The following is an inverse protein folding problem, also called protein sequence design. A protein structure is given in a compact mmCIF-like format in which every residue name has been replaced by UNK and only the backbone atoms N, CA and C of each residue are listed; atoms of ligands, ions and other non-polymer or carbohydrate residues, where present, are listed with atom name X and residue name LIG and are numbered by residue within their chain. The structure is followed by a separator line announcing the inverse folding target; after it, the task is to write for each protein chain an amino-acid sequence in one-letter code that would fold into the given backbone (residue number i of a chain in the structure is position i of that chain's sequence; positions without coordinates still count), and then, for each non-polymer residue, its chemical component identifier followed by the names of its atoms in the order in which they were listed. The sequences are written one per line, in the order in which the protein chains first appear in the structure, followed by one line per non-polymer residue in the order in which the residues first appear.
data_IF_688308318970
#
_entry.id   IF_688308318970
#
_cell.length_a   1.000
_cell.length_b   1.000
_cell.length_c   1.000
_cell.angle_alpha   90.00
_cell.angle_beta   90.00
_cell.angle_gamma   90.00
#
_symmetry.space_group_name_H-M   'P 1'
#
loop_
_entity.id
_entity.type
_entity.pdbx_description
1 polymer ?
#
# COMPACT_ATOMS: atom_id res chain seq x y z
N UNK A 1 -11.51 10.22 36.18
CA UNK A 1 -10.93 9.08 36.29
C UNK A 1 -12.55 9.25 35.91
N UNK A 2 -12.66 8.68 33.86
CA UNK A 2 -14.51 8.36 33.64
C UNK A 2 -14.39 6.39 34.08
N UNK A 3 -15.75 6.06 34.37
CA UNK A 3 -15.41 4.56 34.89
C UNK A 3 -15.23 3.92 33.46
N UNK A 4 -15.04 2.32 33.57
CA UNK A 4 -14.39 1.86 32.80
C UNK A 4 -15.87 1.74 31.60
N UNK A 5 -16.10 2.16 30.56
CA UNK A 5 -17.19 1.25 29.85
C UNK A 5 -17.40 -0.31 29.55
N UNK A 6 -18.03 -0.96 30.22
CA UNK A 6 -18.42 -1.87 29.88
C UNK A 6 -19.04 -2.38 28.73
N UNK A 7 -18.13 -3.00 27.56
CA UNK A 7 -19.05 -2.93 26.31
C UNK A 7 -19.42 -3.99 26.41
N UNK A 8 -21.11 -4.37 25.73
CA UNK A 8 -21.64 -5.28 25.68
C UNK A 8 -21.84 -5.89 24.22
N UNK A 9 -22.40 -7.24 23.94
CA UNK A 9 -22.85 -7.68 22.78
C UNK A 9 -24.05 -6.37 21.64
N UNK A 10 -24.84 -5.87 22.58
CA UNK A 10 -25.32 -5.25 21.98
C UNK A 10 -25.28 -3.62 21.59
N UNK A 11 -24.15 -3.41 22.24
CA UNK A 11 -23.57 -2.07 22.15
C UNK A 11 -22.29 -2.34 20.20
N UNK A 12 -22.43 -3.28 20.29
CA UNK A 12 -21.77 -3.51 18.91
C UNK A 12 -22.55 -3.64 17.85
N UNK A 13 -22.49 -3.14 16.15
CA UNK A 13 -22.87 -3.72 15.39
C UNK A 13 -23.78 -4.45 14.58
N UNK A 14 -23.40 -5.77 15.04
CA UNK A 14 -23.84 -6.97 14.75
C UNK A 14 -23.96 -8.07 13.94
N UNK A 15 -22.27 -7.32 12.90
CA UNK A 15 -22.18 -7.53 11.54
C UNK A 15 -21.57 -8.78 11.17
N UNK A 16 -20.77 -9.17 12.09
CA UNK A 16 -19.93 -10.27 11.94
C UNK A 16 -19.27 -9.96 11.29
N UNK A 17 -18.39 -9.03 10.78
CA UNK A 17 -18.18 -8.50 9.06
C UNK A 17 -16.70 -9.29 9.61
N UNK A 18 -15.60 -9.22 10.84
CA UNK A 18 -14.60 -9.83 10.27
C UNK A 18 -13.61 -8.85 10.40
N UNK A 19 -13.90 -7.37 10.07
CA UNK A 19 -12.68 -6.73 9.58
C UNK A 19 -12.16 -6.42 10.67
N UNK A 20 -12.15 -5.89 12.35
CA UNK A 20 -11.64 -5.88 13.53
C UNK A 20 -10.85 -6.95 13.46
N UNK A 21 -10.83 -8.25 12.98
CA UNK A 21 -9.64 -9.09 13.10
C UNK A 21 -10.54 -10.48 14.25
N UNK A 22 -11.82 -10.10 14.82
CA UNK A 22 -12.61 -10.97 15.33
C UNK A 22 -13.37 -11.70 14.41
N UNK A 23 -14.14 -13.38 15.01
CA UNK A 23 -15.45 -13.85 14.11
C UNK A 23 -16.33 -13.49 14.04
N UNK A 24 -16.72 -12.47 15.28
CA UNK A 24 -18.07 -12.86 15.46
C UNK A 24 -18.09 -11.25 16.42
N UNK A 25 -19.08 -10.75 16.77
CA UNK A 25 -19.32 -9.37 17.53
C UNK A 25 -19.02 -9.92 18.99
N UNK A 26 -19.46 -10.87 19.26
CA UNK A 26 -19.34 -11.59 20.45
C UNK A 26 -18.38 -11.88 21.54
N UNK A 27 -17.57 -12.74 20.35
CA UNK A 27 -15.83 -12.59 20.34
C UNK A 27 -15.28 -11.00 21.02
N UNK A 28 -15.73 -9.95 19.90
CA UNK A 28 -15.32 -8.71 20.10
C UNK A 28 -15.86 -8.15 21.48
N UNK A 29 -16.81 -8.15 21.93
CA UNK A 29 -17.52 -8.00 23.06
C UNK A 29 -16.70 -8.77 24.44
N UNK A 30 -16.53 -9.90 24.16
CA UNK A 30 -15.88 -10.87 25.50
C UNK A 30 -13.81 -10.05 25.28
N UNK A 31 -13.51 -10.02 23.91
CA UNK A 31 -12.63 -9.04 24.22
C UNK A 31 -12.24 -7.55 24.64
N UNK A 32 -13.17 -7.26 24.61
CA UNK A 32 -13.52 -5.25 25.19
C UNK A 32 -13.72 -5.32 27.00
N UNK A 33 -14.27 -6.61 27.44
CA UNK A 33 -13.25 -6.80 28.55
C UNK A 33 -12.45 -6.64 29.52
N UNK A 34 -11.40 -7.55 28.42
CA UNK A 34 -10.09 -7.66 28.87
C UNK A 34 -9.44 -6.42 28.38
N UNK A 35 -9.28 -5.85 26.84
CA UNK A 35 -8.78 -4.99 26.18
C UNK A 35 -10.09 -3.65 25.79
N UNK A 36 -10.49 -3.02 26.44
CA UNK A 36 -10.91 -1.59 26.15
C UNK A 36 -11.15 -0.89 24.69
N UNK A 37 -9.76 -0.88 24.64
CA UNK A 37 -8.75 -0.12 23.16
C UNK A 37 -9.31 -1.20 22.65
N UNK A 38 -9.09 -2.22 22.54
CA UNK A 38 -9.56 -3.07 21.30
C UNK A 38 -11.23 -2.50 20.51
N UNK A 39 -12.06 -1.42 21.20
CA UNK A 39 -13.01 -0.97 20.53
C UNK A 39 -12.56 -0.32 18.98
N UNK A 40 -11.16 0.22 18.98
CA UNK A 40 -10.63 0.86 17.90
C UNK A 40 -10.66 0.53 16.75
N UNK A 41 -10.48 -1.48 16.34
CA UNK A 41 -10.53 -1.96 15.64
C UNK A 41 -12.16 -1.69 14.88
N UNK A 42 -13.33 -1.81 15.63
CA UNK A 42 -14.44 -1.53 15.02
C UNK A 42 -14.45 -0.18 14.27
N UNK A 43 -14.72 -0.47 12.87
CA UNK A 43 -14.67 0.61 11.61
C UNK A 43 -16.68 1.34 12.03
N UNK A 44 -17.23 0.45 12.47
CA UNK A 44 -18.70 1.19 12.75
C UNK A 44 -18.50 2.33 13.60
N UNK A 45 -17.96 1.85 14.66
CA UNK A 45 -17.67 2.64 16.07
C UNK A 45 -16.91 3.52 16.17
N UNK A 46 -15.54 3.48 15.33
CA UNK A 46 -14.73 4.82 15.12
C UNK A 46 -14.96 5.83 14.14
N UNK A 47 -15.86 5.25 13.56
CA UNK A 47 -16.68 6.65 12.61
C UNK A 47 -17.53 7.57 12.80
N UNK A 48 -18.18 7.06 14.13
CA UNK A 48 -19.46 8.19 14.06
C UNK A 48 -20.32 7.83 13.47
N UNK A 49 -20.55 6.96 11.87
CA UNK A 49 -21.04 7.10 11.03
C UNK A 49 -22.63 6.44 11.20
N UNK A 50 -22.43 5.41 11.70
CA UNK A 50 -23.93 4.64 12.26
C UNK A 50 -23.97 4.43 13.91
N UNK A 51 -25.39 4.94 14.00
CA UNK A 51 -25.98 4.20 15.27
C UNK A 51 -26.01 2.42 15.52
N UNK A 52 -24.74 2.19 16.48
CA UNK A 52 -24.95 0.88 16.43
C UNK A 52 -26.02 -0.27 16.59
N UNK A 53 -27.15 0.77 17.11
CA UNK A 53 -28.03 0.33 17.50
C UNK A 53 -29.43 -0.21 16.39
N UNK A 54 -29.18 1.03 15.27
CA UNK A 54 -29.90 0.82 13.78
C UNK A 54 -29.71 -0.20 13.31
N UNK A 55 -28.28 -0.67 12.55
CA UNK A 55 -27.29 -1.57 12.26
C UNK A 55 -27.65 -2.74 12.84
N UNK A 56 -27.21 -2.95 14.50
CA UNK A 56 -27.91 -4.13 15.11
C UNK A 56 -29.39 -4.74 14.82
N UNK A 57 -30.49 -3.76 14.66
CA UNK A 57 -31.71 -4.41 14.64
C UNK A 57 -32.49 -4.64 13.08
N UNK A 58 -31.36 -4.04 11.95
CA UNK A 58 -31.98 -4.24 10.72
C UNK A 58 -30.76 -5.24 10.53
N UNK A 59 -29.37 -5.89 11.06
CA UNK A 59 -28.97 -7.13 10.35
C UNK A 59 -29.80 -8.70 11.40
N UNK A 60 -30.14 -8.64 12.67
CA UNK A 60 -31.08 -9.35 12.92
C UNK A 60 -32.13 -9.85 12.18
N UNK A 61 -32.95 -9.22 11.43
CA UNK A 61 -34.17 -9.45 10.47
C UNK A 61 -33.75 -9.63 8.96
N UNK A 62 -32.26 -9.72 8.82
CA UNK A 62 -31.67 -10.13 7.72
C UNK A 62 -31.54 -11.54 7.50
N UNK A 63 -32.64 -12.49 6.70
CA UNK A 63 -32.46 -14.06 6.18
C UNK A 63 -30.81 -14.38 5.82
N UNK A 64 -30.30 -13.62 5.33
CA UNK A 64 -29.03 -13.87 4.56
C UNK A 64 -27.71 -14.18 6.20
N UNK A 65 -28.58 -13.67 7.38
CA UNK A 65 -27.06 -14.02 8.41
C UNK A 65 -27.41 -14.96 9.17
N UNK A 66 -28.17 -16.12 9.13
CA UNK A 66 -28.69 -17.08 9.50
C UNK A 66 -26.90 -18.13 9.65
N UNK A 67 -26.92 -18.75 10.84
CA UNK A 67 -26.30 -19.56 10.62
C UNK A 67 -25.60 -20.51 9.65
N UNK A 68 -24.67 -20.38 8.89
CA UNK A 68 -24.14 -21.46 7.89
C UNK A 68 -23.71 -22.84 8.79
N UNK A 69 -24.17 -24.07 8.33
CA UNK A 69 -23.75 -25.21 9.34
C UNK A 69 -22.10 -25.05 8.56
N UNK A 70 -21.41 -26.08 9.51
CA UNK A 70 -20.26 -25.98 9.32
C UNK A 70 -19.76 -26.90 8.03
N UNK A 71 -19.36 -26.50 7.06
CA UNK A 71 -19.26 -27.18 6.09
C UNK A 71 -18.79 -28.10 6.08
N UNK A 72 -18.73 -29.49 5.63
CA UNK A 72 -18.06 -30.84 5.56
C UNK A 72 -16.26 -30.34 5.02
N UNK A 73 -15.46 -30.78 5.53
CA UNK A 73 -14.35 -30.83 4.86
C UNK A 73 -13.95 -31.04 3.35
N UNK A 74 -14.00 -30.51 2.79
CA UNK A 74 -13.37 -30.15 1.33
C UNK A 74 -11.74 -31.19 0.99
N UNK A 75 -12.45 -32.65 0.65
CA UNK A 75 -10.88 -33.39 0.52
C UNK A 75 -10.09 -32.50 -1.03
N UNK A 76 -8.87 -32.73 -0.19
CA UNK A 76 -8.06 -31.54 -1.45
C UNK A 76 -7.79 -32.93 -2.02
N UNK A 77 -8.59 -32.39 -3.61
CA UNK A 77 -7.14 -33.25 -5.06
C UNK A 77 -6.70 -32.30 -5.09
N UNK A 78 -5.48 -32.78 -4.65
CA UNK A 78 -3.73 -32.41 -5.24
C UNK A 78 -3.92 -32.16 -6.93
N UNK A 79 -3.95 -31.18 -7.29
CA UNK A 79 -3.67 -30.68 -8.91
C UNK A 79 -2.12 -31.46 -9.29
N UNK A 80 -2.36 -32.85 -10.50
CA UNK A 80 -1.85 -33.01 -11.22
C UNK A 80 -0.78 -32.18 -12.08
N UNK A 81 0.45 -31.67 -11.62
CA UNK A 81 1.19 -31.06 -12.60
C UNK A 81 1.68 -31.76 -13.76
N UNK A 82 0.95 -31.72 -14.90
CA UNK A 82 1.43 -31.89 -15.93
C UNK A 82 2.72 -30.73 -16.47
N UNK A 83 3.61 -31.60 -16.68
CA UNK A 83 4.91 -30.89 -17.12
C UNK A 83 4.85 -29.57 -18.16
N UNK A 84 5.63 -28.73 -17.81
CA UNK A 84 5.69 -27.29 -18.55
C UNK A 84 6.44 -27.47 -19.89
N UNK A 85 4.88 -26.86 -20.40
CA UNK A 85 5.92 -26.57 -22.05
C UNK A 85 7.32 -26.12 -21.94
N UNK A 86 8.87 -27.15 -23.11
CA UNK A 86 9.53 -26.64 -23.13
C UNK A 86 10.07 -25.57 -23.90
N UNK A 87 10.34 -24.12 -23.23
CA UNK A 87 10.86 -22.47 -24.15
C UNK A 87 11.51 -23.14 -24.88
N UNK A 88 11.36 -23.10 -25.97
CA UNK A 88 12.01 -22.81 -27.78
C UNK A 88 12.96 -21.96 -26.83
N UNK A 89 14.62 -21.87 -27.27
CA UNK A 89 15.18 -21.27 -27.16
C UNK A 89 15.43 -20.69 -28.54
N UNK A 90 15.14 -19.16 -28.52
CA UNK A 90 15.59 -18.32 -29.60
C UNK A 90 16.34 -18.38 -29.73
N UNK A 91 17.36 -18.49 -30.63
CA UNK A 91 18.83 -18.12 -31.16
C UNK A 91 19.27 -17.02 -31.15
N UNK A 92 19.64 -15.88 -30.50
CA UNK A 92 19.93 -14.47 -30.61
C UNK A 92 20.05 -14.04 -29.73
N UNK A 93 19.96 -14.36 -28.20
CA UNK A 93 19.88 -13.46 -27.18
C UNK A 93 20.85 -14.16 -26.63
N UNK A 94 22.52 -13.33 -27.08
CA UNK A 94 23.80 -13.66 -26.75
C UNK A 94 23.33 -12.91 -25.42
N UNK A 95 23.91 -13.03 -24.26
CA UNK A 95 24.39 -12.11 -22.75
C UNK A 95 25.31 -10.65 -23.40
N UNK A 96 24.63 -9.67 -23.62
CA UNK A 96 25.46 -8.46 -24.05
C UNK A 96 26.07 -7.97 -22.97
N UNK A 97 27.88 -8.69 -22.47
CA UNK A 97 28.20 -8.38 -21.69
C UNK A 97 27.94 -6.04 -21.61
N UNK A 98 27.55 -6.28 -20.91
CA UNK A 98 27.72 -4.39 -20.24
C UNK A 98 28.56 -3.96 -19.98
N UNK A 99 29.20 -4.11 -21.46
CA UNK A 99 30.76 -2.70 -21.74
C UNK A 99 30.09 -1.74 -20.80
N UNK A 100 30.93 -1.13 -19.33
CA UNK A 100 30.73 -0.31 -18.92
C UNK A 100 30.81 1.09 -19.95
N UNK A 101 30.22 2.12 -20.46
CA UNK A 101 30.82 2.70 -21.30
C UNK A 101 31.83 3.79 -20.63
N UNK A 102 32.43 4.12 -21.44
CA UNK A 102 33.92 4.61 -20.47
C UNK A 102 32.89 6.46 -20.10
N UNK A 103 33.14 7.05 -18.77
CA UNK A 103 32.53 8.39 -18.38
C UNK A 103 32.43 9.40 -19.41
N UNK A 104 32.22 10.18 -20.31
CA UNK A 104 32.59 11.54 -21.03
C UNK A 104 32.20 12.56 -19.81
N UNK A 105 33.67 13.05 -19.34
CA UNK A 105 32.80 13.99 -18.51
C UNK A 105 32.13 15.21 -19.57
N UNK A 106 30.39 15.93 -19.35
CA UNK A 106 29.99 16.62 -20.09
C UNK A 106 28.93 16.05 -20.97
N UNK A 107 28.80 15.16 -20.98
CA UNK A 107 27.05 14.32 -21.05
C UNK A 107 26.66 14.24 -20.10
N UNK A 108 25.46 15.10 -19.80
CA UNK A 108 24.69 14.78 -18.85
C UNK A 108 24.08 13.37 -18.44
N UNK A 109 24.32 13.02 -17.48
CA UNK A 109 23.64 11.39 -17.61
C UNK A 109 22.41 12.24 -16.56
N UNK A 110 21.32 12.60 -17.03
CA UNK A 110 19.82 12.91 -17.00
C UNK A 110 18.90 11.95 -16.68
N UNK A 111 19.31 10.64 -17.34
CA UNK A 111 19.00 9.94 -17.56
C UNK A 111 19.39 8.44 -16.97
N UNK A 112 20.00 8.26 -16.26
CA UNK A 112 20.40 7.06 -15.45
C UNK A 112 20.32 7.41 -14.26
N UNK A 113 20.49 6.10 -13.51
CA UNK A 113 20.28 6.08 -12.01
C UNK A 113 21.71 6.34 -11.56
N UNK A 114 21.48 6.12 -10.12
CA UNK A 114 22.97 6.05 -9.30
C UNK A 114 24.01 4.70 -9.31
N UNK A 115 23.29 4.00 -9.77
CA UNK A 115 24.22 2.49 -10.38
C UNK A 115 24.19 2.34 -12.01
N UNK A 116 23.88 3.64 -12.71
CA UNK A 116 24.42 4.63 -13.95
C UNK A 116 23.57 3.65 -15.39
N UNK A 117 22.39 3.05 -14.44
CA UNK A 117 21.19 2.06 -15.60
C UNK A 117 19.92 3.03 -16.03
N UNK A 118 19.97 2.66 -17.02
CA UNK A 118 19.08 4.03 -18.06
C UNK A 118 17.43 3.84 -17.33
N UNK A 119 16.48 4.79 -17.19
CA UNK A 119 15.52 4.93 -17.01
C UNK A 119 14.28 5.95 -17.86
N UNK A 120 13.53 5.71 -17.85
CA UNK A 120 12.21 6.61 -18.95
C UNK A 120 12.00 8.01 -18.49
N UNK A 121 11.57 8.39 -17.47
CA UNK A 121 11.38 9.64 -16.67
C UNK A 121 11.25 9.77 -15.54
N UNK A 122 11.36 10.86 -15.23
CA UNK A 122 11.24 11.16 -13.53
C UNK A 122 9.63 11.36 -12.75
N UNK A 123 9.26 10.10 -11.64
CA UNK A 123 8.14 10.84 -11.00
C UNK A 123 8.24 11.67 -10.18
N UNK A 124 7.61 13.24 -10.57
CA UNK A 124 7.80 14.44 -9.81
C UNK A 124 6.29 13.87 -9.02
N UNK A 125 5.97 14.45 -7.41
CA UNK A 125 5.44 15.20 -6.92
C UNK A 125 4.64 15.85 -7.65
N UNK A 126 2.92 16.14 -6.95
CA UNK A 126 2.28 17.21 -7.49
C UNK A 126 2.84 18.53 -6.35
N UNK A 127 2.88 19.47 -7.14
CA UNK A 127 3.10 20.78 -6.42
C UNK A 127 2.70 21.28 -5.30
N UNK A 128 1.68 20.87 -4.67
CA UNK A 128 0.91 20.98 -3.29
C UNK A 128 1.50 20.02 -1.86
N UNK A 129 2.71 18.92 -2.74
CA UNK A 129 2.69 17.81 -2.27
C UNK A 129 4.10 17.34 -1.70
N UNK A 130 4.39 16.92 -0.37
CA UNK A 130 5.74 17.01 0.08
C UNK A 130 6.77 15.99 -0.96
N UNK A 131 5.88 15.51 -1.80
CA UNK A 131 6.78 14.19 -2.24
C UNK A 131 5.98 13.28 -3.32
N UNK A 132 6.66 12.72 -4.17
CA UNK A 132 5.68 11.95 -4.90
C UNK A 132 4.74 10.65 -4.22
N UNK A 133 3.73 10.57 -4.49
CA UNK A 133 2.52 9.99 -4.09
C UNK A 133 2.68 8.47 -3.91
N UNK A 134 3.29 7.40 -2.83
CA UNK A 134 3.03 6.14 -2.77
C UNK A 134 1.82 5.60 -1.66
N UNK A 135 1.45 4.41 -2.57
CA UNK A 135 0.05 3.98 -1.89
C UNK A 135 0.81 2.28 -1.68
N UNK A 136 0.08 2.27 0.02
CA UNK A 136 0.63 1.11 0.20
C UNK A 136 -0.17 0.57 1.56
N UNK A 137 -0.22 -0.77 1.77
CA UNK A 137 -0.66 -1.46 2.91
C UNK A 137 -0.16 -1.94 4.01
N UNK A 138 -0.36 -1.30 5.20
CA UNK A 138 0.28 -2.22 6.14
C UNK A 138 0.43 -3.36 6.06
N UNK A 139 1.01 -4.14 6.77
CA UNK A 139 1.63 -5.77 6.87
C UNK A 139 0.31 -6.35 7.77
N UNK A 140 0.59 -5.19 8.58
CA UNK A 140 -1.06 -5.48 9.44
C UNK A 140 -1.68 -4.47 9.31
N UNK A 141 -3.23 -4.45 8.95
CA UNK A 141 -3.87 -3.51 8.13
C UNK A 141 -4.78 -3.29 9.15
N UNK A 142 -4.65 -3.51 10.26
CA UNK A 142 -5.31 -2.83 11.56
C UNK A 142 -4.58 -1.56 12.19
N UNK A 143 -3.24 -1.76 12.12
CA UNK A 143 -2.39 -0.84 12.54
C UNK A 143 -2.73 1.14 12.54
N UNK A 144 -3.56 0.91 11.20
CA UNK A 144 -4.03 2.19 11.13
C UNK A 144 -4.95 2.39 12.15
N UNK A 145 -5.60 1.86 12.13
CA UNK A 145 -7.09 2.05 13.41
C UNK A 145 -5.77 2.15 14.80
N UNK A 146 -5.12 0.88 15.30
CA UNK A 146 -4.91 0.60 16.53
C UNK A 146 -4.08 2.06 16.72
N UNK A 147 -2.71 2.91 16.18
CA UNK A 147 -2.15 3.93 16.44
C UNK A 147 -2.87 4.83 15.98
N UNK A 148 -4.41 4.77 15.56
CA UNK A 148 -4.94 6.36 15.22
C UNK A 148 -4.08 6.93 13.75
N UNK A 149 -4.02 6.50 12.94
CA UNK A 149 -3.59 7.10 12.13
C UNK A 149 -4.33 8.01 11.15
N UNK A 150 -3.75 9.01 11.18
CA UNK A 150 -4.73 10.59 10.86
C UNK A 150 -3.79 10.90 9.49
N UNK A 151 -4.61 11.86 8.34
CA UNK A 151 -3.53 12.53 7.52
C UNK A 151 -3.10 13.56 8.26
N UNK A 152 -1.41 14.01 7.81
CA UNK A 152 -0.79 14.65 8.19
C UNK A 152 0.30 14.17 9.31
N UNK A 153 -0.33 12.82 9.42
CA UNK A 153 1.12 12.07 10.36
C UNK A 153 1.97 11.71 9.60
N UNK A 154 3.24 11.91 10.13
CA UNK A 154 4.64 11.28 9.54
C UNK A 154 4.86 10.03 10.05
N UNK A 155 4.60 9.29 9.09
CA UNK A 155 5.01 7.86 8.95
C UNK A 155 6.62 7.24 8.89
N UNK A 156 6.97 5.98 9.00
CA UNK A 156 8.17 5.11 8.89
C UNK A 156 7.79 3.95 8.22
N UNK A 157 8.12 2.90 7.33
CA UNK A 157 7.50 1.82 7.44
C UNK A 157 8.95 1.12 6.45
N UNK A 158 8.69 0.00 6.39
CA UNK A 158 9.91 -1.03 5.55
C UNK A 158 9.11 -1.54 4.68
N UNK A 159 9.19 -1.03 3.21
CA UNK A 159 8.64 -2.72 1.87
C UNK A 159 8.87 -3.46 2.27
N UNK A 160 8.04 -4.66 1.93
CA UNK A 160 8.15 -6.21 1.78
C UNK A 160 9.08 -6.37 0.40
N UNK A 161 9.97 -6.94 1.06
CA UNK A 161 11.32 -7.86 -0.68
C UNK A 161 10.13 -8.10 -1.66
N UNK A 162 8.67 -9.06 -1.18
CA UNK A 162 7.75 -9.46 -2.26
C UNK A 162 7.11 -8.19 -2.83
N UNK A 163 7.20 -7.49 -2.40
CA UNK A 163 6.18 -5.80 -3.15
C UNK A 163 7.15 -5.47 -4.18
N UNK A 164 7.98 -4.16 -3.73
CA UNK A 164 8.84 -3.64 -4.62
C UNK A 164 10.55 -4.06 -4.49
N UNK A 165 10.78 -4.86 -3.72
CA UNK A 165 12.85 -5.09 -3.70
C UNK A 165 13.23 -3.80 -2.59
N UNK A 166 12.52 -3.06 -2.26
CA UNK A 166 13.58 -1.86 -1.81
C UNK A 166 14.29 -2.05 -0.07
N UNK A 167 15.39 -2.07 -0.35
CA UNK A 167 16.06 -2.42 1.39
C UNK A 167 16.13 -1.52 2.30
N UNK A 168 15.43 -0.36 1.77
CA UNK A 168 15.71 0.38 2.57
C UNK A 168 14.30 1.17 3.70
N UNK A 169 14.10 1.50 4.71
CA UNK A 169 13.12 2.12 5.37
C UNK A 169 12.41 3.58 4.64
N UNK A 170 11.52 3.56 4.40
CA UNK A 170 10.78 4.83 3.95
C UNK A 170 10.28 5.44 4.73
N UNK A 171 10.45 6.81 4.55
CA UNK A 171 9.37 7.92 5.37
C UNK A 171 8.20 8.64 4.95
N UNK A 172 7.57 8.86 5.07
CA UNK A 172 6.30 9.86 4.61
C UNK A 172 5.72 10.38 5.31
N UNK A 173 4.69 11.70 5.08
CA UNK A 173 3.88 12.24 5.51
C UNK A 173 2.15 11.28 4.95
N UNK A 174 1.35 11.02 5.97
CA UNK A 174 -0.17 10.93 5.39
C UNK A 174 -0.81 11.70 4.71
N UNK A 175 -1.26 11.14 3.35
CA UNK A 175 -2.16 11.93 2.49
C UNK A 175 -3.87 11.78 2.70
N UNK A 176 -3.83 10.26 2.99
CA UNK A 176 -5.22 9.56 2.76
C UNK A 176 -5.44 8.17 3.82
N UNK A 177 -6.25 7.96 4.56
CA UNK A 177 -6.75 7.04 5.20
C UNK A 177 -7.44 6.12 5.34
N UNK A 178 -7.43 4.91 4.61
CA UNK A 178 -9.33 4.64 4.65
C UNK A 178 -8.70 3.17 5.97
N UNK A 179 -9.22 3.97 6.74
CA UNK A 179 -9.55 3.18 8.00
C UNK A 179 -10.18 1.77 7.91
N UNK A 180 -11.08 1.68 6.80
CA UNK A 180 -11.96 0.27 6.56
C UNK A 180 -10.66 -1.08 6.05
N UNK A 181 -9.54 -0.32 4.97
CA UNK A 181 -9.03 -1.27 4.20
C UNK A 181 -7.57 -1.39 4.81
N UNK A 182 -7.80 -0.30 5.70
CA UNK A 182 -6.17 -0.56 6.31
C UNK A 182 -5.21 0.50 5.16
N UNK A 183 -5.67 0.58 3.68
CA UNK A 183 -4.93 1.22 2.71
C UNK A 183 -4.52 2.71 3.12
N UNK A 184 -3.54 3.27 2.90
CA UNK A 184 -2.50 4.66 3.45
C UNK A 184 -1.98 5.09 1.76
N UNK A 185 -2.30 6.25 1.74
CA UNK A 185 -1.46 7.04 0.74
C UNK A 185 -0.84 8.27 1.45
N UNK A 186 0.33 7.80 0.90
CA UNK A 186 1.41 8.55 1.81
C UNK A 186 2.20 9.68 0.30
N UNK A 187 2.94 10.54 1.05
CA UNK A 187 4.13 11.38 -0.09
C UNK A 187 4.99 11.30 0.69
N UNK A 188 6.03 10.68 0.15
CA UNK A 188 7.23 10.23 0.44
C UNK A 188 8.13 11.24 0.32
N UNK A 189 8.60 11.04 1.68
CA UNK A 189 9.49 12.08 2.11
C UNK A 189 11.15 11.85 2.57
N UNK A 190 12.36 12.66 2.79
CA UNK A 190 13.67 12.43 3.18
C UNK A 190 13.50 12.32 4.73
N UNK A 191 14.65 11.64 5.11
CA UNK A 191 14.65 10.79 6.47
C UNK A 191 14.79 12.81 7.70
N UNK A 192 14.89 13.28 7.23
CA UNK A 192 14.61 15.29 8.30
C UNK A 192 13.65 15.29 9.38
N UNK A 193 12.30 14.81 8.18
CA UNK A 193 11.05 15.24 8.64
C UNK A 193 10.69 14.49 9.61
N UNK A 194 11.14 12.95 9.69
CA UNK A 194 10.65 12.14 10.54
C UNK A 194 11.75 12.61 12.21
N UNK A 195 13.14 12.78 12.11
CA UNK A 195 14.01 13.00 13.03
C UNK A 195 13.72 14.55 13.59
N UNK A 196 13.00 15.42 13.08
CA UNK A 196 12.56 16.76 13.58
C UNK A 196 11.63 16.86 14.34
N UNK A 197 10.35 15.79 13.41
CA UNK A 197 8.84 15.93 13.91
C UNK A 197 8.44 14.55 14.76
N UNK A 198 9.76 13.50 15.00
CA UNK A 198 9.04 12.36 15.64
C UNK A 198 7.87 11.43 14.40
N UNK A 199 7.54 10.51 14.76
CA UNK A 199 6.63 9.55 13.46
C UNK A 199 6.09 8.44 14.18
N UNK A 200 5.34 7.74 13.43
CA UNK A 200 4.53 6.29 13.81
C UNK A 200 5.00 5.26 12.89
N UNK A 201 5.68 4.28 13.73
CA UNK A 201 5.94 3.48 12.98
C UNK A 201 4.95 2.05 12.20
N UNK A 202 5.20 2.02 10.72
CA UNK A 202 3.53 0.87 10.80
C UNK A 202 4.57 -0.42 10.50
N UNK A 203 6.29 -0.65 10.72
CA UNK A 203 6.44 -1.86 10.47
C UNK A 203 6.75 -2.76 9.26
N UNK A 204 6.51 -3.53 8.39
CA UNK A 204 6.62 -3.68 6.87
C UNK A 204 5.01 -3.36 6.43
N UNK A 205 5.35 -3.41 5.25
CA UNK A 205 4.08 -2.92 4.27
C UNK A 205 4.39 -3.42 2.69
N UNK A 206 3.19 -3.71 2.03
CA UNK A 206 3.23 -3.83 0.78
C UNK A 206 3.00 -2.41 0.18
N UNK A 207 4.03 -2.14 -0.64
CA UNK A 207 4.05 -0.71 -1.74
C UNK A 207 3.20 -1.38 -3.11
N UNK A 208 1.95 -0.67 -3.45
CA UNK A 208 1.10 -1.26 -4.50
C UNK A 208 1.28 -0.10 -5.71
N UNK A 209 1.58 0.87 -5.33
CA UNK A 209 1.67 1.71 -6.46
C UNK A 209 2.24 3.31 -6.13
N UNK A 210 2.40 3.79 -7.45
CA UNK A 210 3.08 5.01 -7.28
C UNK A 210 2.16 6.15 -8.04
N UNK A 211 2.02 7.22 -7.67
CA UNK A 211 1.29 8.85 -8.17
C UNK A 211 2.24 9.68 -8.38
N UNK A 212 2.39 9.94 -9.21
CA UNK A 212 2.88 11.28 -9.74
C UNK A 212 2.67 12.65 -10.84
N UNK A 213 3.54 13.03 -11.40
CA UNK A 213 3.36 14.01 -12.25
C UNK A 213 4.64 13.20 -13.28
N UNK A 214 4.39 13.22 -14.23
CA UNK A 214 5.76 13.43 -15.78
C UNK A 214 6.03 14.41 -16.71
N UNK A 215 6.87 15.35 -15.96
CA UNK A 215 6.95 16.67 -16.94
C UNK A 215 7.56 16.18 -18.00
N UNK A 216 8.85 15.70 -17.92
CA UNK A 216 9.95 14.98 -19.12
C UNK A 216 9.88 13.31 -19.25
N UNK A 217 10.23 12.70 -20.73
CA UNK A 217 10.05 11.43 -20.58
C UNK A 217 11.53 11.45 -22.48
N UNK A 218 11.64 10.48 -21.89
CA UNK A 218 12.77 9.65 -22.95
C UNK A 218 11.39 9.33 -24.29
N UNK A 219 10.36 8.70 -24.15
CA UNK A 219 9.76 7.94 -24.68
C UNK A 219 8.36 8.10 -24.54
N UNK A 220 6.96 7.94 -25.54
CA UNK A 220 5.95 8.36 -25.20
C UNK A 220 5.30 7.01 -23.94
N UNK A 221 4.48 7.50 -23.05
CA UNK A 221 4.19 7.34 -21.97
C UNK A 221 2.81 6.75 -22.36
N UNK A 222 2.44 5.59 -22.42
CA UNK A 222 0.68 4.78 -22.95
C UNK A 222 0.60 3.58 -21.68
N UNK A 223 -0.89 3.61 -21.63
CA UNK A 223 -1.22 2.66 -20.68
C UNK A 223 -1.11 1.12 -20.67
N UNK A 224 -0.79 0.68 -20.36
CA UNK A 224 -0.84 -0.63 -20.17
C UNK A 224 0.63 -1.70 -20.51
N UNK A 225 1.63 -0.16 -20.58
CA UNK A 225 3.13 -0.34 -20.59
C UNK A 225 4.01 -0.24 -19.26
N UNK A 226 4.86 -1.58 -18.97
CA UNK A 226 6.09 -1.02 -18.20
C UNK A 226 6.73 -0.35 -18.66
N UNK A 227 7.30 0.60 -17.78
CA UNK A 227 8.50 1.97 -17.83
C UNK A 227 9.34 1.82 -16.88
N UNK A 228 10.63 1.71 -16.71
CA UNK A 228 11.74 2.28 -15.89
C UNK A 228 11.19 3.69 -15.61
N UNK A 229 11.24 4.27 -13.95
CA UNK A 229 10.98 5.24 -13.96
C UNK A 229 12.20 5.24 -12.42
N UNK A 230 12.38 7.33 -12.27
CA UNK A 230 12.80 7.28 -10.89
C UNK A 230 12.05 8.03 -10.27
N UNK A 231 11.48 8.01 -8.91
CA UNK A 231 10.69 8.52 -8.17
C UNK A 231 11.65 10.14 -7.58
N UNK A 232 10.85 11.08 -7.07
CA UNK A 232 11.83 12.38 -6.23
C UNK A 232 11.77 11.33 -4.92
N UNK A 233 12.88 12.47 -4.24
CA UNK A 233 13.01 11.75 -2.92
C UNK A 233 13.43 10.04 -2.89
N UNK A 234 13.52 9.45 -3.58
CA UNK A 234 14.19 7.81 -3.68
C UNK A 234 15.28 8.29 -2.26
N UNK A 235 15.83 8.16 -2.10
CA UNK A 235 17.41 8.03 -1.62
C UNK A 235 18.26 7.19 -1.61
N UNK A 236 17.68 5.91 -2.22
CA UNK A 236 18.91 5.13 -2.96
C UNK A 236 18.96 6.15 -4.18
N UNK A 237 18.26 6.80 -5.25
CA UNK A 237 18.18 7.02 -6.33
C UNK A 237 18.23 6.20 -7.45
N UNK A 238 17.63 5.26 -6.85
CA UNK A 238 18.04 3.45 -7.66
C UNK A 238 16.87 3.81 -9.19
N UNK A 239 16.63 3.58 -9.76
CA UNK A 239 15.26 3.16 -10.57
C UNK A 239 14.37 2.20 -10.38
N UNK A 240 13.58 2.24 -10.62
CA UNK A 240 12.34 1.56 -10.56
C UNK A 240 11.25 1.05 -12.05
N UNK A 241 10.89 0.07 -11.51
CA UNK A 241 9.76 -0.12 -13.08
C UNK A 241 8.29 -0.55 -12.53
N UNK A 242 7.61 0.14 -12.99
CA UNK A 242 5.79 -0.08 -13.31
C UNK A 242 5.33 0.25 -14.57
N UNK A 243 4.45 -0.57 -13.69
CA UNK A 243 3.03 -0.71 -15.33
C UNK A 243 2.36 0.59 -15.00
N UNK A 244 2.05 1.23 -16.32
CA UNK A 244 1.28 2.24 -16.05
C UNK A 244 -0.39 2.15 -16.14
N UNK A 245 -1.10 2.01 -15.35
CA UNK A 245 -2.49 2.08 -15.36
C UNK A 245 -3.87 2.57 -15.53
N UNK A 246 -3.33 3.75 -14.94
CA UNK A 246 -3.88 5.12 -15.12
C UNK A 246 -2.71 6.40 -15.69
N UNK A 247 -3.67 7.27 -16.52
CA UNK A 247 -3.12 8.87 -17.19
C UNK A 247 -4.24 10.19 -17.80
N UNK A 248 -3.35 10.91 -16.64
CA UNK A 248 -4.58 12.24 -16.89
C UNK A 248 -3.30 13.19 -17.58
N UNK A 249 -3.85 14.07 -18.30
CA UNK A 249 -3.16 15.35 -18.86
C UNK A 249 -3.46 16.39 -18.01
N UNK A 250 -3.02 17.12 -17.46
CA UNK A 250 -3.51 18.08 -16.03
C UNK A 250 -2.38 19.33 -17.06
N UNK A 251 -2.82 20.76 -16.23
CA UNK A 251 -2.15 21.51 -16.85
C UNK A 251 -0.56 21.39 -16.31
N UNK A 252 -0.03 20.93 -14.94
CA UNK A 252 1.08 20.63 -14.52
C UNK A 252 1.72 19.71 -15.04
N UNK A 253 1.30 18.74 -15.91
CA UNK A 253 1.83 17.74 -16.50
C UNK A 253 1.28 16.80 -16.49
N UNK A 254 1.83 15.25 -17.14
CA UNK A 254 1.12 13.91 -17.52
C UNK A 254 0.99 13.31 -16.02
N UNK A 255 -0.43 13.29 -15.27
CA UNK A 255 -0.20 12.18 -14.13
C UNK A 255 -0.22 11.22 -14.07
N UNK A 256 0.52 10.35 -13.47
CA UNK A 256 0.36 8.72 -13.77
C UNK A 256 -0.04 7.75 -12.66
N UNK A 257 -0.70 7.31 -12.62
CA UNK A 257 -0.31 5.95 -11.45
C UNK A 257 0.57 4.72 -12.21
N UNK A 258 1.40 4.01 -11.86
CA UNK A 258 2.07 3.11 -11.70
C UNK A 258 1.75 1.79 -11.24
N UNK A 259 1.49 1.02 -10.87
CA UNK A 259 1.18 -0.11 -10.48
C UNK A 259 2.43 -2.06 -10.43
N UNK A 260 2.71 -2.51 -9.63
CA UNK A 260 3.41 -4.13 -9.79
C UNK A 260 4.65 -3.40 -9.70
N UNK A 261 5.55 -2.97 -8.95
CA UNK A 261 6.35 -1.93 -8.54
C UNK A 261 8.00 -2.98 -8.39
N UNK A 262 8.27 -2.75 -9.12
CA UNK A 262 9.72 -3.40 -8.77
C UNK A 262 11.06 -2.03 -8.63
N UNK A 263 12.06 -2.33 -8.09
CA UNK A 263 13.01 -1.59 -8.04
C UNK A 263 14.50 -2.76 -8.65
N UNK A 264 14.81 -2.41 -9.70
CA UNK A 264 16.08 -2.66 -10.14
C UNK A 264 16.78 -2.55 -11.93
#
# INVERSE_FOLDING_TARGET
MSLPQTYTVNDLPGLNCGVCGMRSCEEMATRLQTNPESIKRCIYLSDNRYEAREIASENRNNPLNAPVAPAAPLMSVAPAYTAAPQVSTCAGCGPAAAASAPFIPGMSNHWRDSLGREFDFYLEHFPEEPGPREIIIPHNPMITREMDIQVGDILIGRPLGMSCGCPITHCGVAMNVDKRTGVIVWCVTGPLNPRQHGFKDLGYYIAEGYEGLINDARCEIKIGMRYYFQPQMCMLQWRHSGLVNFMNRTPTGLQVRLEGLWIG
#
